data_IF_651853442423
#
_entry.id   IF_651853442423
#
_cell.length_a   1.000
_cell.length_b   1.000
_cell.length_c   1.000
_cell.angle_alpha   90.00
_cell.angle_beta   90.00
_cell.angle_gamma   90.00
#
_symmetry.space_group_name_H-M   'P 1'
#
loop_
_entity.id
_entity.type
_entity.pdbx_description
1 polymer ?
#
# COMPACT_ATOMS: atom_id res chain seq x y z
N UNK A 1 -10.68 18.10 11.53
CA UNK A 1 -9.96 17.54 12.76
C UNK A 1 -8.88 17.07 12.28
N UNK A 2 -7.81 16.69 13.29
CA UNK A 2 -6.45 16.18 13.23
C UNK A 2 -6.91 14.93 13.36
N UNK A 3 -6.82 14.04 11.87
CA UNK A 3 -6.74 12.89 12.00
C UNK A 3 -6.49 12.10 13.15
N UNK A 4 -6.98 10.85 13.34
CA UNK A 4 -6.30 9.65 14.52
C UNK A 4 -5.49 9.06 13.91
N UNK A 5 -4.52 8.79 14.57
CA UNK A 5 -2.97 8.07 14.16
C UNK A 5 -4.14 6.99 13.81
N UNK A 6 -3.93 5.85 13.23
CA UNK A 6 -4.22 4.16 12.69
C UNK A 6 -3.31 3.23 14.21
N UNK A 7 -3.86 2.69 14.74
CA UNK A 7 -3.33 1.88 15.70
C UNK A 7 -4.13 0.35 15.55
N UNK A 8 -3.13 -0.32 15.47
CA UNK A 8 -3.23 -1.78 16.49
C UNK A 8 -3.66 -2.03 18.12
N UNK A 9 -4.64 -2.48 18.38
CA UNK A 9 -4.45 -2.85 19.15
C UNK A 9 -4.14 -4.23 19.85
N UNK A 10 -3.12 -4.53 20.88
CA UNK A 10 -2.70 -6.27 20.89
C UNK A 10 -3.27 -6.48 21.59
N UNK A 11 -2.89 -7.72 22.16
CA UNK A 11 -3.74 -8.78 22.96
C UNK A 11 -3.56 -8.20 24.70
N UNK A 12 -2.50 -7.33 24.88
CA UNK A 12 -2.25 -6.27 25.90
C UNK A 12 -3.23 -5.00 25.89
N UNK A 13 -4.42 -4.55 24.77
CA UNK A 13 -4.81 -3.41 24.92
C UNK A 13 -4.28 -2.16 24.57
N UNK A 14 -3.02 -2.27 24.31
CA UNK A 14 -1.94 -1.18 23.78
C UNK A 14 -2.28 -0.80 22.51
N UNK A 15 -2.00 0.50 22.10
CA UNK A 15 -2.45 0.55 20.64
C UNK A 15 -0.80 0.86 20.01
N UNK A 16 -0.79 0.29 18.85
CA UNK A 16 0.50 0.05 18.14
C UNK A 16 0.35 0.88 16.72
N UNK A 17 1.34 1.70 16.57
CA UNK A 17 1.24 2.23 15.35
C UNK A 17 1.77 1.02 13.95
N UNK A 18 0.61 1.27 12.76
CA UNK A 18 1.04 0.61 11.80
C UNK A 18 2.52 0.43 11.28
N UNK A 19 3.43 -0.53 11.53
CA UNK A 19 4.71 -0.38 10.75
C UNK A 19 5.14 -1.87 10.34
N UNK A 20 5.18 -1.84 8.68
CA UNK A 20 5.23 -3.23 8.29
C UNK A 20 5.68 -3.53 6.83
N UNK A 21 5.81 -4.15 6.38
CA UNK A 21 6.20 -4.22 5.15
C UNK A 21 5.19 -4.82 3.75
N UNK A 22 4.69 -4.43 2.78
CA UNK A 22 4.52 -5.21 1.69
C UNK A 22 5.29 -6.49 1.75
N UNK A 23 3.93 -7.62 1.42
CA UNK A 23 4.38 -8.90 1.53
C UNK A 23 4.44 -9.96 0.35
N UNK A 24 5.44 -10.34 -0.06
CA UNK A 24 5.17 -11.09 -1.24
C UNK A 24 6.53 -12.53 -0.50
N UNK A 25 5.64 -13.60 -0.50
CA UNK A 25 7.15 -14.71 0.04
C UNK A 25 8.21 -14.29 -1.12
N UNK A 26 9.48 -15.02 -0.50
CA UNK A 26 10.56 -15.43 -1.14
C UNK A 26 10.60 -16.34 -2.30
N UNK A 27 9.78 -17.58 -1.55
CA UNK A 27 9.10 -18.33 -2.49
C UNK A 27 8.00 -17.86 -3.43
N UNK A 28 8.67 -17.59 -4.90
CA UNK A 28 7.51 -17.57 -5.73
C UNK A 28 7.25 -16.04 -6.09
N UNK A 29 7.44 -14.63 -5.31
CA UNK A 29 7.37 -13.39 -5.17
C UNK A 29 5.91 -13.19 -5.33
N UNK A 30 5.18 -12.57 -6.94
CA UNK A 30 3.79 -12.30 -7.08
C UNK A 30 3.32 -13.56 -7.12
N UNK A 31 3.46 -14.91 -7.77
CA UNK A 31 3.24 -16.44 -7.82
C UNK A 31 3.23 -16.84 -6.35
N UNK A 32 3.66 -16.15 -5.19
CA UNK A 32 3.69 -16.80 -3.89
C UNK A 32 2.75 -18.10 -4.07
N UNK A 33 1.28 -17.41 -4.08
CA UNK A 33 0.30 -18.57 -4.37
C UNK A 33 -0.05 -19.77 -4.70
N UNK A 34 0.62 -19.70 -6.10
CA UNK A 34 0.51 -21.07 -6.59
C UNK A 34 1.92 -21.97 -6.03
N UNK A 35 3.00 -21.07 -5.52
CA UNK A 35 4.26 -21.65 -4.80
C UNK A 35 4.36 -21.63 -3.56
N UNK A 36 3.33 -21.86 -2.19
CA UNK A 36 3.07 -21.52 -1.34
C UNK A 36 3.80 -22.24 -0.55
N UNK A 37 4.89 -21.83 0.21
CA UNK A 37 5.42 -22.69 1.57
C UNK A 37 4.85 -22.45 2.84
N UNK A 38 4.61 -23.02 3.91
CA UNK A 38 3.70 -22.33 4.98
C UNK A 38 5.04 -22.30 5.98
N UNK A 39 5.84 -22.77 6.06
CA UNK A 39 7.34 -23.32 6.71
C UNK A 39 8.01 -21.52 6.40
N UNK A 40 8.18 -20.98 5.06
CA UNK A 40 8.69 -20.19 4.78
C UNK A 40 8.25 -18.63 4.71
N UNK A 41 7.18 -18.88 4.89
CA UNK A 41 5.79 -17.56 5.50
C UNK A 41 6.30 -17.81 6.81
N UNK A 42 5.85 -18.54 7.79
CA UNK A 42 5.92 -18.26 9.00
C UNK A 42 7.50 -18.06 9.41
N UNK A 43 8.42 -18.57 8.97
CA UNK A 43 10.20 -17.77 8.91
C UNK A 43 10.18 -16.59 8.69
N UNK A 44 9.58 -15.94 7.49
CA UNK A 44 9.76 -14.33 7.58
C UNK A 44 8.77 -13.70 8.14
N UNK A 45 7.47 -14.11 8.64
CA UNK A 45 6.72 -12.99 9.47
C UNK A 45 7.47 -13.28 10.51
N UNK A 46 8.23 -14.30 11.36
CA UNK A 46 8.98 -14.29 12.49
C UNK A 46 9.96 -13.38 12.44
N UNK A 47 10.47 -13.21 11.56
CA UNK A 47 11.95 -12.17 11.34
C UNK A 47 11.44 -10.93 11.29
N UNK A 48 10.26 -10.57 10.64
CA UNK A 48 9.79 -8.90 10.66
C UNK A 48 9.18 -8.97 12.25
N UNK A 49 8.63 -9.77 12.55
CA UNK A 49 8.08 -9.80 14.25
C UNK A 49 8.96 -9.36 15.59
N UNK A 50 10.33 -10.21 15.05
CA UNK A 50 11.23 -10.05 15.82
C UNK A 50 12.06 -8.72 15.90
N UNK A 51 11.93 -7.64 14.40
CA UNK A 51 12.47 -6.26 14.47
C UNK A 51 11.37 -5.24 15.09
N UNK A 52 10.09 -5.76 15.44
CA UNK A 52 9.39 -4.78 15.97
C UNK A 52 8.33 -4.49 14.86
N UNK A 53 8.07 -5.25 14.11
CA UNK A 53 6.93 -5.08 12.53
C UNK A 53 5.50 -5.71 13.31
N UNK A 54 4.35 -4.78 13.17
CA UNK A 54 3.19 -5.08 13.87
C UNK A 54 2.64 -5.47 12.85
N UNK A 55 2.80 -5.51 11.26
CA UNK A 55 1.91 -5.75 9.92
C UNK A 55 2.44 -6.11 9.20
N UNK A 56 1.82 -6.85 8.11
CA UNK A 56 2.28 -6.79 6.29
C UNK A 56 0.91 -6.21 5.79
N UNK A 57 0.95 -5.47 4.42
CA UNK A 57 0.16 -6.01 3.11
C UNK A 57 0.55 -7.23 2.45
N UNK A 58 -0.77 -7.64 1.84
CA UNK A 58 -1.12 -8.67 1.33
C UNK A 58 -1.79 -8.45 0.48
N UNK A 59 -1.62 -9.47 -0.74
CA UNK A 59 -2.10 -9.07 -2.33
C UNK A 59 -3.21 -10.90 -2.55
N UNK A 60 -4.34 -10.44 -2.83
CA UNK A 60 -4.61 -10.96 -3.47
C UNK A 60 -4.65 -10.86 -5.21
N UNK A 61 -3.43 -12.33 -5.77
CA UNK A 61 -3.14 -11.98 -6.90
C UNK A 61 -4.27 -12.48 -7.67
N UNK A 62 -4.78 -11.07 -8.78
CA UNK A 62 -6.49 -11.21 -9.24
C UNK A 62 -6.31 -12.87 -10.63
N UNK A 63 -5.77 -12.94 -10.79
CA UNK A 63 -5.59 -13.76 -11.65
C UNK A 63 -5.80 -16.00 -10.68
N UNK A 64 -4.79 -15.82 -9.73
CA UNK A 64 -4.79 -17.17 -8.59
C UNK A 64 -6.41 -17.15 -8.24
N UNK A 65 -6.70 -15.60 -7.79
CA UNK A 65 -8.08 -15.91 -6.32
C UNK A 65 -9.55 -16.18 -7.64
N UNK A 66 -9.67 -15.31 -8.75
CA UNK A 66 -10.72 -15.36 -9.46
C UNK A 66 -10.50 -16.12 -11.00
N UNK A 67 -10.31 -17.26 -11.47
CA UNK A 67 -9.65 -17.93 -12.73
C UNK A 67 -10.91 -17.56 -13.72
N UNK A 68 -12.20 -17.47 -13.12
CA UNK A 68 -13.06 -17.20 -13.94
C UNK A 68 -14.04 -16.30 -13.38
N UNK A 69 -14.92 -15.35 -13.80
CA UNK A 69 -15.40 -14.16 -13.96
C UNK A 69 -16.96 -14.42 -12.45
N UNK A 70 -16.87 -15.56 -12.25
CA UNK A 70 -18.01 -16.45 -11.11
C UNK A 70 -17.79 -17.49 -10.19
N UNK A 71 -16.03 -17.27 -10.35
CA UNK A 71 -15.48 -18.31 -9.73
C UNK A 71 -14.23 -18.09 -8.72
N UNK A 72 -14.15 -18.11 -6.94
CA UNK A 72 -13.51 -17.82 -6.50
C UNK A 72 -12.59 -19.46 -6.17
N UNK A 73 -11.47 -19.34 -6.61
CA UNK A 73 -10.18 -20.45 -6.11
C UNK A 73 -10.34 -20.83 -4.34
N UNK A 74 -11.03 -21.87 -3.96
CA UNK A 74 -10.69 -22.34 -3.13
C UNK A 74 -9.68 -22.40 -2.38
N UNK A 75 -8.75 -23.63 -3.36
CA UNK A 75 -7.37 -23.75 -2.67
C UNK A 75 -6.11 -22.37 -2.51
N UNK A 76 -6.55 -21.53 -3.00
CA UNK A 76 -6.15 -20.19 -3.16
C UNK A 76 -6.56 -19.48 -1.77
N UNK A 77 -7.49 -19.66 -1.77
CA UNK A 77 -8.13 -19.29 -0.29
C UNK A 77 -7.78 -19.94 1.16
N UNK A 78 -7.78 -21.18 1.09
CA UNK A 78 -7.27 -21.93 1.92
C UNK A 78 -5.85 -21.71 2.29
N UNK A 79 -4.73 -21.61 1.50
CA UNK A 79 -3.40 -20.92 1.44
C UNK A 79 -3.60 -19.43 1.64
N UNK A 80 -4.67 -19.14 1.25
CA UNK A 80 -4.52 -17.45 2.57
C UNK A 80 -5.27 -17.44 3.68
N UNK A 81 -5.87 -18.24 4.17
CA UNK A 81 -6.27 -18.66 5.44
C UNK A 81 -5.13 -19.57 5.94
N UNK A 82 -3.98 -20.29 5.67
CA UNK A 82 -2.74 -20.58 6.45
C UNK A 82 -2.28 -19.06 6.79
N UNK A 83 -2.03 -18.40 5.30
CA UNK A 83 -1.49 -17.37 5.88
C UNK A 83 -2.22 -16.39 6.82
N UNK A 84 -2.99 -15.99 7.32
CA UNK A 84 -3.44 -14.94 8.25
C UNK A 84 -3.19 -16.04 9.44
N UNK A 85 -3.43 -17.37 9.30
CA UNK A 85 -2.99 -18.20 11.04
C UNK A 85 -1.72 -18.25 11.24
N UNK A 86 -0.58 -17.72 10.44
CA UNK A 86 0.52 -17.69 10.18
C UNK A 86 0.68 -16.15 10.99
N UNK A 87 -0.33 -15.22 10.42
CA UNK A 87 -0.17 -13.75 11.11
C UNK A 87 -0.04 -13.43 12.54
N UNK A 88 -1.65 -14.46 12.88
CA UNK A 88 -2.03 -14.83 13.90
C UNK A 88 -1.04 -15.27 14.94
N UNK A 89 -0.34 -16.09 14.55
CA UNK A 89 0.67 -17.09 15.51
C UNK A 89 1.42 -16.02 16.02
N UNK A 90 2.11 -15.35 15.23
CA UNK A 90 3.02 -13.99 15.90
C UNK A 90 2.41 -12.92 16.40
N UNK A 91 1.11 -12.85 16.18
CA UNK A 91 0.91 -11.26 17.02
C UNK A 91 0.72 -10.03 15.74
N UNK A 92 1.07 -10.29 14.55
CA UNK A 92 0.88 -9.65 13.20
C UNK A 92 -0.75 -9.18 12.78
N UNK A 93 -0.57 -8.20 12.05
CA UNK A 93 -2.22 -8.48 11.26
C UNK A 93 -1.60 -8.29 9.86
N UNK A 94 -2.66 -7.76 9.21
CA UNK A 94 -2.60 -7.66 7.46
C UNK A 94 -3.52 -7.35 6.67
N UNK A 95 -3.21 -6.25 6.02
CA UNK A 95 -3.88 -5.56 4.86
C UNK A 95 -4.18 -6.10 4.16
N UNK A 96 -4.90 -7.13 3.70
CA UNK A 96 -5.73 -7.67 2.14
C UNK A 96 -5.70 -6.88 1.48
N UNK A 97 -4.90 -6.91 -0.47
CA UNK A 97 -5.91 -5.85 -1.39
C UNK A 97 -6.30 -6.89 -2.29
N UNK A 98 -7.31 -6.10 -2.92
CA UNK A 98 -8.30 -7.21 -3.78
C UNK A 98 -8.03 -7.38 -5.33
N UNK A 99 -7.30 -6.18 -5.69
CA UNK A 99 -7.45 -6.13 -7.10
C UNK A 99 -6.31 -5.75 -7.67
N UNK A 100 -5.72 -6.77 -7.64
CA UNK A 100 -3.94 -6.59 -7.94
C UNK A 100 -3.47 -6.88 -9.35
N UNK A 101 -3.71 -5.99 -9.92
CA UNK A 101 -3.44 -5.88 -11.75
C UNK A 101 -2.27 -5.40 -11.86
N UNK A 102 -1.87 -4.39 -11.05
CA UNK A 102 -0.13 -4.30 -11.65
C UNK A 102 0.57 -4.26 -10.44
N UNK A 103 1.82 -4.75 -10.46
CA UNK A 103 2.85 -5.20 -9.54
C UNK A 103 4.13 -4.58 -10.22
N UNK A 104 5.24 -3.66 -9.40
CA UNK A 104 6.76 -3.84 -9.94
C UNK A 104 6.29 -3.54 -11.66
N UNK A 105 5.48 -2.76 -12.72
CA UNK A 105 5.84 -2.62 -13.52
C UNK A 105 5.89 -3.48 -14.79
N UNK A 106 4.63 -4.55 -14.05
CA UNK A 106 4.06 -5.51 -14.83
C UNK A 106 2.53 -4.95 -14.78
N UNK A 107 1.51 -5.26 -15.74
CA UNK A 107 0.32 -5.24 -15.88
C UNK A 107 -0.18 -6.63 -16.29
N UNK A 108 -1.00 -7.72 -14.83
CA UNK A 108 -1.78 -8.47 -15.31
C UNK A 108 -3.17 -8.57 -14.69
N UNK A 109 -3.43 -9.26 -16.02
CA UNK A 109 -5.25 -9.46 -16.44
C UNK A 109 -5.44 -10.86 -16.16
N UNK A 110 -6.57 -11.61 -15.86
CA UNK A 110 -7.57 -12.33 -15.63
C UNK A 110 -7.56 -12.67 -16.82
N UNK A 111 -7.47 -13.75 -17.73
CA UNK A 111 -7.69 -14.55 -19.13
C UNK A 111 -9.39 -13.92 -19.36
N UNK A 112 -10.18 -13.58 -18.58
CA UNK A 112 -11.43 -13.59 -19.14
C UNK A 112 -11.96 -12.03 -19.17
N UNK A 113 -11.03 -11.18 -18.52
CA UNK A 113 -11.42 -9.77 -18.38
C UNK A 113 -11.39 -9.28 -20.04
N UNK A 114 -10.82 -9.69 -20.57
CA UNK A 114 -10.65 -9.20 -22.03
C UNK A 114 -10.59 -7.56 -22.64
N UNK A 115 -9.74 -7.22 -21.52
CA UNK A 115 -9.69 -5.74 -22.02
C UNK A 115 -11.03 -4.52 -21.74
N UNK A 116 -12.09 -5.74 -21.06
CA UNK A 116 -13.61 -4.73 -20.48
C UNK A 116 -12.52 -3.22 -19.32
N UNK A 117 -13.24 -2.52 -19.94
CA UNK A 117 -12.80 -1.29 -18.74
C UNK A 117 -13.48 -1.50 -17.40
N UNK A 118 -12.74 -1.37 -16.63
CA UNK A 118 -12.34 -1.77 -14.87
C UNK A 118 -13.92 -0.28 -14.24
N UNK A 119 -13.59 0.78 -15.11
CA UNK A 119 -15.20 1.78 -14.50
C UNK A 119 -16.19 1.67 -14.90
N UNK A 120 -16.37 1.57 -16.35
CA UNK A 120 -17.62 1.67 -17.35
C UNK A 120 -18.75 0.40 -17.66
N UNK A 121 -17.49 -0.19 -17.82
CA UNK A 121 -18.08 -1.62 -18.07
C UNK A 121 -18.93 -2.36 -17.10
N UNK A 122 -20.12 -1.68 -17.09
CA UNK A 122 -21.25 -2.50 -15.83
C UNK A 122 -21.14 -4.30 -15.75
N UNK A 123 -20.86 -4.53 -16.32
CA UNK A 123 -20.68 -6.92 -16.03
C UNK A 123 -18.93 -6.08 -15.13
N UNK A 124 -18.14 -5.66 -15.51
CA UNK A 124 -16.96 -5.71 -14.86
C UNK A 124 -17.17 -4.91 -13.67
N UNK A 125 -17.76 -3.99 -13.52
CA UNK A 125 -17.98 -3.51 -12.08
C UNK A 125 -18.34 -4.52 -11.32
N UNK A 126 -19.41 -4.84 -11.96
CA UNK A 126 -20.42 -6.25 -11.18
C UNK A 126 -19.73 -7.26 -10.68
N UNK A 127 -18.43 -7.82 -11.66
CA UNK A 127 -17.36 -8.65 -11.22
C UNK A 127 -16.49 -8.39 -9.97
N UNK A 128 -15.90 -7.33 -10.56
CA UNK A 128 -15.33 -7.02 -8.71
C UNK A 128 -15.81 -6.75 -7.79
N UNK A 129 -16.94 -5.80 -7.75
CA UNK A 129 -17.75 -5.80 -6.75
C UNK A 129 -18.00 -7.66 -5.86
N UNK A 130 -18.45 -8.65 -6.76
CA UNK A 130 -18.81 -9.43 -6.70
C UNK A 130 -17.83 -10.47 -5.82
N UNK A 131 -16.47 -10.12 -6.46
CA UNK A 131 -15.38 -10.69 -5.62
C UNK A 131 -14.25 -10.27 -5.06
N UNK A 132 -14.91 -8.73 -4.79
CA UNK A 132 -14.79 -8.10 -2.95
C UNK A 132 -15.40 -8.89 -2.06
N UNK A 133 -16.72 -9.11 -2.28
CA UNK A 133 -17.77 -9.29 -1.66
C UNK A 133 -17.43 -10.81 -0.91
N UNK A 134 -17.33 -11.45 -1.71
CA UNK A 134 -16.73 -13.18 -1.65
C UNK A 134 -15.62 -13.43 -0.69
N UNK A 135 -15.00 -12.97 -1.17
CA UNK A 135 -13.37 -12.44 -0.31
C UNK A 135 -13.56 -11.50 0.97
N UNK A 136 -13.96 -10.98 1.17
CA UNK A 136 -14.25 -10.49 2.22
C UNK A 136 -15.06 -10.86 2.97
N UNK A 137 -16.45 -11.70 2.89
CA UNK A 137 -17.25 -13.29 3.37
C UNK A 137 -16.48 -14.26 4.07
N UNK A 138 -15.34 -14.43 3.51
CA UNK A 138 -14.42 -15.57 3.58
C UNK A 138 -13.32 -15.11 5.10
N UNK A 139 -13.02 -13.94 5.11
CA UNK A 139 -11.69 -13.42 5.53
C UNK A 139 -11.84 -12.05 6.55
N UNK A 140 -13.11 -11.23 6.82
CA UNK A 140 -13.32 -10.12 7.55
C UNK A 140 -13.38 -10.23 9.11
N UNK A 141 -13.96 -11.87 9.62
CA UNK A 141 -13.97 -11.95 10.74
C UNK A 141 -12.72 -12.46 11.69
N UNK A 142 -11.35 -13.05 10.84
CA UNK A 142 -9.93 -13.41 11.21
C UNK A 142 -9.23 -12.03 11.37
N UNK A 143 -9.15 -12.49 12.98
CA UNK A 143 -8.03 -11.66 13.53
C UNK A 143 -6.82 -10.71 13.02
N UNK A 144 -6.04 -11.49 12.28
CA UNK A 144 -5.24 -10.97 11.23
C UNK A 144 -5.76 -9.60 10.77
N UNK A 145 -6.74 -9.45 10.20
CA UNK A 145 -7.18 -8.94 9.12
C UNK A 145 -7.37 -7.66 9.72
N UNK A 146 -6.59 -7.01 9.83
CA UNK A 146 -6.58 -5.32 10.09
C UNK A 146 -7.27 -4.37 9.36
N UNK A 147 -7.27 -4.19 8.63
CA UNK A 147 -8.09 -3.20 6.97
C UNK A 147 -8.01 -4.11 5.57
N UNK A 148 -8.31 -2.89 4.85
CA UNK A 148 -8.83 -3.43 3.05
C UNK A 148 -8.38 -2.51 2.30
N UNK A 149 -7.54 -2.99 1.50
CA UNK A 149 -7.26 -1.97 0.36
C UNK A 149 -7.95 -2.76 -0.76
N UNK A 150 -9.05 -1.89 -2.02
CA UNK A 150 -9.82 -2.01 -2.89
C UNK A 150 -8.50 -2.78 -3.98
N UNK A 151 -7.60 -1.83 -4.19
CA UNK A 151 -6.73 -2.09 -5.70
C UNK A 151 -5.21 -2.52 -5.11
N UNK A 152 -4.37 -2.13 -6.16
CA UNK A 152 -3.23 -1.58 -6.20
C UNK A 152 -2.76 -1.08 -7.31
N UNK A 153 -2.18 0.60 -6.93
CA UNK A 153 -1.80 1.28 -8.15
C UNK A 153 -2.80 1.57 -9.14
N UNK A 154 -4.12 1.29 -9.27
CA UNK A 154 -4.77 0.82 -10.00
C UNK A 154 -5.29 2.10 -11.54
N UNK A 155 -5.01 3.29 -11.09
CA UNK A 155 -4.39 4.33 -11.93
C UNK A 155 -3.38 3.85 -13.25
N UNK A 156 -2.41 3.03 -13.00
CA UNK A 156 -1.62 2.52 -13.71
C UNK A 156 -2.18 1.23 -14.34
N UNK A 157 -2.91 0.22 -13.73
CA UNK A 157 -3.60 -0.80 -14.36
C UNK A 157 -5.02 -0.49 -14.97
N UNK A 158 -5.97 0.23 -14.25
CA UNK A 158 -7.41 0.57 -15.26
C UNK A 158 -6.89 1.77 -15.82
N UNK A 159 -6.66 2.51 -16.04
CA UNK A 159 -5.90 3.75 -16.54
C UNK A 159 -6.52 5.00 -15.61
N UNK A 160 -6.90 6.41 -16.30
CA UNK A 160 -7.30 7.31 -15.77
C UNK A 160 -8.77 7.16 -16.66
N UNK A 161 -9.99 8.02 -15.76
CA UNK A 161 -11.45 8.26 -16.15
C UNK A 161 -11.92 9.50 -15.35
N UNK A 162 -12.87 9.55 -15.83
CA UNK A 162 -13.43 10.78 -15.14
C UNK A 162 -13.76 10.62 -14.36
N UNK A 163 -14.05 11.72 -13.00
CA UNK A 163 -13.78 11.77 -11.63
C UNK A 163 -15.15 10.96 -10.63
N UNK A 164 -16.03 11.29 -11.55
CA UNK A 164 -17.47 11.26 -11.34
C UNK A 164 -17.54 9.68 -11.37
N UNK A 165 -17.16 9.00 -12.55
CA UNK A 165 -16.99 7.97 -12.81
C UNK A 165 -16.17 7.01 -12.30
N UNK A 166 -14.77 7.42 -11.60
CA UNK A 166 -13.90 6.82 -10.85
C UNK A 166 -14.84 7.07 -8.95
N UNK A 167 -15.29 8.01 -8.68
CA UNK A 167 -15.86 8.30 -7.45
C UNK A 167 -16.92 7.00 -6.96
N UNK A 168 -17.87 6.93 -8.67
CA UNK A 168 -19.27 5.91 -8.01
C UNK A 168 -18.79 4.43 -8.26
N UNK A 169 -17.18 4.38 -8.85
CA UNK A 169 -16.64 2.79 -8.61
C UNK A 169 -16.31 2.79 -7.35
N UNK A 170 -15.58 4.02 -7.00
CA UNK A 170 -14.98 3.38 -5.38
C UNK A 170 -16.30 3.23 -4.45
N UNK A 171 -16.91 4.15 -5.01
CA UNK A 171 -18.13 3.72 -3.40
C UNK A 171 -19.02 2.54 -3.72
N UNK A 172 -18.72 1.64 -5.20
CA UNK A 172 -19.66 0.64 -5.19
C UNK A 172 -18.68 -0.36 -4.69
N UNK A 173 -17.15 -0.18 -4.57
CA UNK A 173 -16.15 -1.15 -4.49
C UNK A 173 -15.67 -1.14 -2.93
N UNK A 174 -15.80 -0.07 -1.67
CA UNK A 174 -15.92 0.13 -0.79
C UNK A 174 -17.37 -0.48 0.15
N UNK A 175 -18.90 -0.26 -0.94
CA UNK A 175 -19.54 -0.79 -0.37
C UNK A 175 -19.76 -2.52 -0.76
N UNK A 176 -19.23 -2.75 -1.26
CA UNK A 176 -18.65 -4.39 -1.90
C UNK A 176 -18.36 -5.01 -0.30
N UNK A 177 -17.39 -4.37 0.33
CA UNK A 177 -16.03 -4.57 1.67
C UNK A 177 -17.25 -4.69 2.81
N UNK A 178 -18.25 -3.94 2.66
CA UNK A 178 -18.99 -3.56 3.43
C UNK A 178 -20.42 -4.73 3.35
N UNK A 179 -20.40 -5.11 2.16
CA UNK A 179 -21.74 -6.05 2.16
C UNK A 179 -21.03 -7.36 2.48
N UNK A 180 -19.62 -7.83 2.22
CA UNK A 180 -19.21 -8.84 2.56
C UNK A 180 -19.04 -9.03 4.27
N UNK A 181 -19.25 -8.41 4.79
CA UNK A 181 -19.25 -7.95 6.38
C UNK A 181 -18.06 -7.73 6.81
N UNK A 182 -16.96 -7.09 6.15
CA UNK A 182 -15.87 -5.91 6.60
C UNK A 182 -16.01 -4.46 7.00
N UNK A 183 -15.61 -4.83 8.56
CA UNK A 183 -16.28 -3.31 9.43
C UNK A 183 -14.90 -2.98 9.40
N UNK A 184 -13.10 -3.57 9.50
CA UNK A 184 -12.33 -3.06 9.18
C UNK A 184 -11.60 -1.79 8.15
N UNK A 185 -11.20 -1.15 8.72
CA UNK A 185 -10.93 0.73 7.96
C UNK A 185 -10.41 -0.28 6.18
N UNK A 186 -10.90 0.90 5.55
CA UNK A 186 -10.88 0.40 3.51
C UNK A 186 -9.92 1.83 3.31
N UNK A 187 -8.98 1.52 2.05
CA UNK A 187 -8.77 2.21 0.99
C UNK A 187 -8.78 2.05 0.25
N UNK A 188 -8.48 3.13 -1.30
CA UNK A 188 -8.48 2.50 -2.57
C UNK A 188 -7.38 2.03 -2.94
N UNK A 189 -6.30 1.74 -2.21
CA UNK A 189 -4.43 1.55 -3.25
C UNK A 189 -4.54 2.01 -3.71
N UNK A 190 -5.02 3.11 -4.41
CA UNK A 190 -4.41 4.15 -5.57
C UNK A 190 -3.22 4.84 -5.94
N UNK A 191 -2.41 4.75 -4.78
CA UNK A 191 -0.91 5.24 -4.52
C UNK A 191 -1.37 6.64 -4.23
N UNK A 192 -2.51 7.51 -4.03
CA UNK A 192 -2.56 8.44 -4.00
C UNK A 192 -2.32 9.35 -4.78
N UNK A 193 -2.10 9.22 -6.00
CA UNK A 193 -1.68 10.06 -7.55
C UNK A 193 -2.79 10.44 -7.73
N UNK A 194 -3.74 11.11 -8.02
CA UNK A 194 -4.28 12.36 -7.47
C UNK A 194 -4.10 13.28 -7.95
N UNK A 195 -5.04 14.47 -8.51
CA UNK A 195 -4.52 15.11 -8.79
C UNK A 195 -3.79 16.73 -7.43
N UNK A 196 -4.01 15.99 -6.42
CA UNK A 196 -4.06 17.03 -4.92
C UNK A 196 -2.06 16.71 -5.22
N UNK A 197 -1.97 15.28 -5.23
CA UNK A 197 -0.20 15.10 -4.69
C UNK A 197 0.54 14.83 -6.09
N UNK A 198 0.24 14.67 -7.05
CA UNK A 198 0.89 14.91 -8.66
C UNK A 198 0.99 15.73 -9.41
N UNK A 199 -0.24 16.72 -9.17
CA UNK A 199 -0.59 18.06 -10.29
C UNK A 199 -1.64 17.18 -11.38
N UNK A 200 -1.44 16.19 -11.64
CA UNK A 200 -2.36 15.45 -12.75
C UNK A 200 -3.60 14.90 -12.36
N UNK A 201 -4.82 15.37 -13.01
CA UNK A 201 -5.80 14.74 -12.94
C UNK A 201 -5.93 13.18 -13.89
N UNK A 202 -6.18 12.28 -13.06
CA UNK A 202 -5.87 10.99 -13.53
C UNK A 202 -7.78 10.90 -13.52
N UNK A 203 -8.44 11.50 -12.68
CA UNK A 203 -9.86 11.06 -12.52
C UNK A 203 -9.90 10.95 -11.01
N UNK A 204 -8.78 10.72 -10.04
CA UNK A 204 -8.53 10.39 -9.27
C UNK A 204 -8.16 11.53 -8.13
N UNK A 205 -9.08 11.72 -7.03
CA UNK A 205 -8.99 12.53 -6.29
C UNK A 205 -9.19 12.32 -4.34
N UNK A 206 -8.14 12.45 -3.87
CA UNK A 206 -8.41 11.98 -2.47
C UNK A 206 -9.32 13.07 -1.54
N UNK A 207 -9.75 13.97 -2.00
CA UNK A 207 -10.42 14.85 -1.43
C UNK A 207 -12.02 14.46 -2.10
N UNK A 208 -12.48 13.89 -3.00
CA UNK A 208 -13.55 13.42 -3.65
C UNK A 208 -13.65 11.97 -2.83
N UNK A 209 -12.67 11.36 -3.34
CA UNK A 209 -13.37 9.61 -2.84
C UNK A 209 -12.59 9.77 -1.23
N UNK A 210 -11.55 10.40 -0.43
CA UNK A 210 -11.31 10.82 0.92
C UNK A 210 -12.80 10.54 1.30
N UNK A 211 -14.09 10.84 1.35
CA UNK A 211 -15.22 10.96 1.96
C UNK A 211 -15.89 9.14 2.00
N UNK A 212 -15.23 8.81 1.17
CA UNK A 212 -15.70 7.18 1.02
C UNK A 212 -14.51 6.45 1.67
N UNK A 213 -13.53 6.37 2.11
CA UNK A 213 -12.62 5.67 2.52
C UNK A 213 -11.95 6.06 4.16
N UNK A 214 -11.18 5.26 4.54
CA UNK A 214 -10.87 5.14 6.01
C UNK A 214 -9.95 5.95 6.22
N UNK A 215 -8.73 5.70 5.15
CA UNK A 215 -7.45 6.47 5.23
C UNK A 215 -6.71 6.46 3.89
N UNK A 216 -6.05 7.60 3.37
CA UNK A 216 -4.89 7.47 2.18
C UNK A 216 -4.10 7.31 2.16
N UNK A 217 -3.34 6.07 1.19
CA UNK A 217 -1.97 5.64 1.11
C UNK A 217 -1.21 5.63 -0.09
N UNK A 218 -0.33 6.43 0.32
CA UNK A 218 0.54 7.53 -0.97
C UNK A 218 1.94 6.17 -0.81
N UNK A 219 1.86 6.21 -2.62
CA UNK A 219 3.45 5.31 -2.39
C UNK A 219 4.32 6.29 -3.11
N UNK A 220 5.15 6.35 -2.29
CA UNK A 220 6.42 7.37 -2.66
C UNK A 220 7.89 6.64 -2.97
N UNK A 221 8.42 6.90 -4.08
CA UNK A 221 9.60 5.99 -4.60
C UNK A 221 10.66 7.64 -4.73
N UNK A 222 11.90 7.55 -4.80
CA UNK A 222 12.72 8.29 -4.97
C UNK A 222 13.31 8.11 -6.28
N UNK A 223 13.05 8.98 -6.95
CA UNK A 223 12.97 9.10 -8.15
C UNK A 223 13.91 10.49 -9.23
N UNK A 224 14.20 11.39 -8.18
CA UNK A 224 14.79 12.34 -8.83
C UNK A 224 15.74 12.70 -8.16
N UNK A 225 16.63 13.60 -9.03
CA UNK A 225 18.16 13.79 -8.83
C UNK A 225 18.11 15.08 -8.40
N UNK A 226 17.74 15.88 -7.89
CA UNK A 226 17.64 16.92 -6.72
C UNK A 226 17.41 16.45 -5.29
N UNK A 227 18.61 17.34 -4.48
CA UNK A 227 18.53 16.89 -3.36
C UNK A 227 17.66 17.30 -2.13
N UNK A 228 17.24 18.05 -2.58
CA UNK A 228 16.24 19.01 -1.77
C UNK A 228 14.69 17.96 -2.40
N UNK A 229 14.24 17.98 -3.34
CA UNK A 229 13.17 16.74 -3.71
C UNK A 229 13.12 15.20 -3.01
N UNK A 230 14.46 14.96 -3.60
CA UNK A 230 14.85 13.48 -2.57
C UNK A 230 14.49 13.62 -0.79
N UNK A 231 14.82 14.57 -0.47
CA UNK A 231 14.83 14.28 1.00
C UNK A 231 13.17 14.99 1.55
N UNK A 232 12.52 16.04 0.91
CA UNK A 232 11.30 16.28 1.25
C UNK A 232 10.16 15.71 0.24
N UNK A 233 10.28 14.83 -0.61
CA UNK A 233 9.04 14.42 -1.18
C UNK A 233 8.07 13.69 -0.55
N UNK A 234 8.58 12.67 0.62
CA UNK A 234 7.97 11.71 1.09
C UNK A 234 7.13 12.65 2.17
N UNK A 235 7.52 13.63 2.96
CA UNK A 235 7.03 14.54 3.84
C UNK A 235 5.70 15.03 2.86
N UNK A 236 6.52 16.06 2.20
CA UNK A 236 5.65 16.46 0.81
C UNK A 236 4.15 15.70 0.72
N UNK A 237 4.21 15.05 0.09
CA UNK A 237 3.28 13.62 -0.27
C UNK A 237 2.27 13.93 0.85
N UNK A 238 2.88 13.15 2.08
CA UNK A 238 1.97 12.46 3.35
C UNK A 238 1.56 14.40 3.51
N UNK A 239 1.78 15.54 3.32
CA UNK A 239 1.46 16.67 3.90
C UNK A 239 0.09 17.01 2.75
N UNK A 240 0.08 16.60 1.86
CA UNK A 240 -0.99 16.93 0.61
C UNK A 240 -1.82 15.56 0.54
N UNK A 241 -1.59 14.85 0.97
CA UNK A 241 -2.76 13.54 1.17
C UNK A 241 -3.70 13.47 2.26
N UNK A 242 -3.27 14.96 3.34
CA UNK A 242 -3.96 14.87 4.55
C UNK A 242 -5.09 16.08 4.29
N UNK A 243 -4.74 16.45 2.66
CA UNK A 243 -6.25 17.29 2.31
C UNK A 243 -7.68 16.83 2.25
N UNK A 244 -7.33 15.43 2.02
CA UNK A 244 -8.67 14.45 2.60
C UNK A 244 -9.33 14.35 4.18
N UNK A 245 -8.70 15.18 4.75
CA UNK A 245 -9.27 15.06 6.16
C UNK A 245 -8.71 13.46 6.68
N UNK A 246 -8.43 13.02 6.27
CA UNK A 246 -7.80 11.37 6.87
C UNK A 246 -6.82 10.81 7.30
N UNK A 247 -6.55 10.14 8.40
CA UNK A 247 -5.23 9.67 8.16
C UNK A 247 -4.86 9.41 7.55
N UNK A 248 -2.84 9.51 7.75
CA UNK A 248 -1.96 8.85 6.21
C UNK A 248 -1.05 7.69 6.37
N UNK A 249 -1.44 6.39 5.53
CA UNK A 249 -0.92 5.67 5.67
C UNK A 249 0.24 5.47 4.42
N UNK A 250 2.23 5.93 4.99
CA UNK A 250 2.74 5.49 3.58
C UNK A 250 2.57 4.53 3.31
N UNK A 251 1.97 3.94 2.06
CA UNK A 251 1.75 2.72 1.97
C UNK A 251 2.61 1.82 1.41
N UNK A 252 3.30 2.43 0.37
CA UNK A 252 4.95 2.02 0.10
C UNK A 252 5.92 2.83 -0.03
N UNK A 253 6.94 2.75 -0.25
CA UNK A 253 7.98 3.55 0.25
C UNK A 253 9.29 2.22 0.58
N UNK A 254 10.52 2.33 -0.64
CA UNK A 254 11.54 1.80 -0.59
C UNK A 254 12.52 1.95 -1.49
N UNK A 255 13.81 1.35 -1.22
CA UNK A 255 14.94 1.25 -2.24
C UNK A 255 15.50 0.01 -2.67
N UNK A 256 16.06 0.17 -3.78
CA UNK A 256 16.99 -1.01 -4.24
C UNK A 256 17.91 -1.38 -3.91
N UNK A 257 18.77 -2.19 -3.30
CA UNK A 257 20.12 -2.13 -3.25
C UNK A 257 21.04 -2.38 -4.14
N UNK A 258 20.26 -2.69 -5.30
CA UNK A 258 21.47 -2.41 -6.93
C UNK A 258 21.69 -0.60 -7.06
N UNK A 259 20.64 -0.01 -6.39
CA UNK A 259 20.71 1.71 -6.90
C UNK A 259 21.62 2.24 -5.48
N UNK A 260 21.90 1.80 -4.24
CA UNK A 260 22.23 2.27 -3.11
C UNK A 260 23.57 1.22 -2.20
N UNK A 261 24.38 1.85 -1.69
CA UNK A 261 24.70 1.15 -0.46
C UNK A 261 23.90 0.86 0.38
N UNK A 262 24.40 -0.14 1.31
CA UNK A 262 23.53 -0.38 2.67
C UNK A 262 23.57 1.01 3.51
N UNK A 263 24.48 1.93 3.73
CA UNK A 263 24.36 3.14 4.62
C UNK A 263 23.67 3.75 3.96
N UNK A 264 23.33 4.22 2.53
CA UNK A 264 22.48 5.16 2.00
C UNK A 264 21.03 4.55 1.98
N UNK A 265 21.10 3.44 1.66
CA UNK A 265 19.44 2.40 1.96
C UNK A 265 19.04 3.11 3.65
N UNK A 266 19.66 2.87 4.32
CA UNK A 266 19.83 3.01 6.02
C UNK A 266 19.29 4.55 6.47
N UNK A 267 20.17 5.13 5.60
CA UNK A 267 19.84 6.85 5.52
C UNK A 267 18.67 7.41 5.19
N UNK A 268 18.70 7.01 4.04
CA UNK A 268 16.93 7.15 3.44
C UNK A 268 15.87 6.51 4.38
N UNK A 269 15.72 5.37 4.49
CA UNK A 269 14.62 4.99 5.38
C UNK A 269 14.30 5.80 7.04
N UNK A 270 15.54 5.87 7.58
CA UNK A 270 15.55 6.69 8.80
C UNK A 270 14.72 7.91 8.33
N UNK A 271 15.39 9.11 7.47
CA UNK A 271 15.10 10.21 6.87
C UNK A 271 13.49 9.97 6.33
N UNK A 272 12.94 9.01 5.69
CA UNK A 272 11.79 8.85 5.53
C UNK A 272 10.69 9.01 6.74
N UNK A 273 10.88 7.68 7.56
CA UNK A 273 10.31 7.49 8.90
C UNK A 273 9.89 8.69 9.59
N UNK A 274 11.35 9.78 10.12
CA UNK A 274 11.28 10.70 10.59
C UNK A 274 10.17 12.47 9.76
N UNK A 275 10.69 12.02 8.79
CA UNK A 275 10.76 13.08 8.15
C UNK A 275 8.90 13.45 7.43
N UNK A 276 7.80 11.99 8.13
CA UNK A 276 6.73 11.50 7.67
C UNK A 276 5.63 12.06 8.72
N UNK A 277 6.96 11.11 9.63
CA UNK A 277 6.28 11.32 11.03
C UNK A 277 5.85 13.08 11.72
N UNK A 278 6.73 13.28 11.28
CA UNK A 278 6.48 15.35 11.39
C UNK A 278 5.72 15.62 10.59
N UNK A 279 5.59 15.28 9.29
CA UNK A 279 4.13 15.74 8.18
C UNK A 279 3.08 14.98 8.70
N UNK A 280 3.03 13.93 9.73
CA UNK A 280 1.51 13.53 10.33
C UNK A 280 1.61 12.22 9.63
N UNK A 281 1.82 11.59 9.36
CA UNK A 281 1.78 9.89 8.68
C UNK A 281 1.43 9.36 10.29
N UNK A 282 0.55 8.19 10.05
CA UNK A 282 0.47 7.40 11.01
C UNK A 282 0.49 5.95 10.88
N UNK A 283 0.96 5.44 9.81
CA UNK A 283 1.54 4.05 9.57
C UNK A 283 2.23 3.93 8.37
N UNK A 284 3.36 3.38 8.07
CA UNK A 284 4.22 2.97 7.42
C UNK A 284 4.77 1.64 6.75
N UNK A 285 4.32 1.60 5.63
CA UNK A 285 4.58 0.01 4.90
C UNK A 285 5.49 0.14 3.87
N UNK A 286 6.83 -0.58 4.48
CA UNK A 286 8.14 -0.57 3.20
C UNK A 286 7.82 -1.98 2.25
N UNK A 287 8.07 -0.91 0.81
CA UNK A 287 8.18 -2.45 -0.26
C UNK A 287 9.91 -2.46 -0.40
N UNK A 288 10.02 -4.00 0.06
CA UNK A 288 8.89 -5.10 0.08
C UNK A 288 9.84 -5.54 1.42
N UNK A 289 9.19 -7.19 2.13
CA UNK A 289 9.86 -7.93 3.02
C UNK A 289 10.71 -8.59 2.61
N UNK A 290 11.34 -8.84 1.23
CA UNK A 290 12.63 -9.98 1.29
C UNK A 290 12.86 -9.66 -0.18
N UNK A 291 14.28 -9.90 -0.29
CA UNK A 291 14.68 -10.17 -1.88
C UNK A 291 14.46 -11.28 -2.52
N UNK A 292 15.12 -10.90 -3.96
CA UNK A 292 14.33 -12.49 -4.70
C UNK A 292 15.66 -12.46 -5.38
N UNK A 293 15.98 -14.28 -5.07
CA UNK A 293 17.44 -14.26 -6.02
C UNK A 293 17.73 -15.07 -7.49
N UNK A 294 16.22 -16.19 -7.42
CA UNK A 294 15.60 -16.79 -8.20
C UNK A 294 14.34 -16.73 -9.19
N UNK A 295 14.29 -15.17 -9.28
CA UNK A 295 12.88 -14.92 -10.02
C UNK A 295 13.42 -14.59 -11.16
N UNK A 296 14.34 -14.09 -11.69
CA UNK A 296 15.09 -13.20 -12.30
C UNK A 296 14.81 -13.74 -14.11
N UNK A 297 14.16 -14.58 -13.71
CA UNK A 297 13.44 -15.23 -15.74
C UNK A 297 12.01 -15.50 -15.66
N UNK A 298 11.60 -14.73 -14.66
CA UNK A 298 9.98 -14.69 -14.23
C UNK A 298 9.53 -12.84 -14.48
N UNK A 299 7.75 -12.60 -14.95
CA UNK A 299 7.92 -11.44 -15.33
C UNK A 299 7.30 -11.13 -13.96
N UNK A 300 7.41 -9.59 -13.29
CA UNK A 300 8.25 -8.37 -13.79
C UNK A 300 9.87 -8.42 -13.76
N UNK A 301 10.67 -9.44 -13.15
CA UNK A 301 12.12 -9.17 -12.69
C UNK A 301 12.90 -9.43 -14.41
N UNK A 302 12.15 -9.75 -14.92
CA UNK A 302 12.84 -10.47 -16.43
C UNK A 302 13.55 -8.98 -17.06
N UNK A 303 11.95 -8.32 -16.68
CA UNK A 303 12.78 -6.44 -17.63
C UNK A 303 12.88 -5.57 -15.97
N UNK A 304 12.17 -6.26 -15.06
CA UNK A 304 12.76 -4.76 -14.27
C UNK A 304 13.92 -5.78 -12.80
N UNK A 305 14.53 -5.85 -12.88
CA UNK A 305 15.57 -6.81 -12.39
C UNK A 305 16.05 -6.26 -11.07
N UNK A 306 15.93 -4.69 -10.87
CA UNK A 306 16.23 -3.81 -9.77
C UNK A 306 15.35 -3.88 -8.58
N UNK A 307 13.62 -4.89 -9.16
CA UNK A 307 12.55 -5.00 -8.33
C UNK A 307 13.13 -5.57 -7.68
N UNK A 308 14.06 -6.92 -7.84
CA UNK A 308 14.25 -7.87 -6.93
C UNK A 308 14.51 -7.99 -5.38
N UNK A 309 15.29 -6.44 -5.35
CA UNK A 309 16.13 -6.45 -4.68
C UNK A 309 15.72 -5.26 -3.36
N UNK A 310 14.89 -4.74 -3.43
CA UNK A 310 13.83 -3.60 -2.55
C UNK A 310 13.71 -4.37 -1.10
N UNK A 311 13.91 -5.84 -0.89
CA UNK A 311 13.58 -6.40 0.09
C UNK A 311 14.20 -5.73 1.54
N UNK A 312 13.09 -5.55 2.69
CA UNK A 312 14.30 -5.38 4.41
C UNK A 312 15.08 -6.60 4.80
N UNK A 313 15.18 -7.89 4.92
CA UNK A 313 15.59 -9.06 4.12
C UNK A 313 16.23 -9.49 2.87
N UNK A 314 17.12 -9.99 2.98
CA UNK A 314 17.97 -10.80 1.68
C UNK A 314 17.01 -11.72 1.26
N UNK A 315 17.17 -12.26 0.09
CA UNK A 315 16.67 -13.89 -0.28
C UNK A 315 16.93 -15.06 0.58
N UNK A 316 18.02 -14.99 1.96
CA UNK A 316 18.07 -15.93 2.37
C UNK A 316 17.50 -15.60 3.61
N UNK A 317 16.68 -14.50 4.22
CA UNK A 317 16.05 -13.98 5.02
C UNK A 317 16.50 -13.38 6.01
N UNK A 318 17.71 -12.83 5.97
CA UNK A 318 18.99 -11.85 6.58
C UNK A 318 18.65 -10.58 6.53
N UNK A 319 18.18 -9.47 8.14
CA UNK A 319 17.86 -8.25 7.77
C UNK A 319 18.70 -7.70 6.88
N UNK A 320 18.55 -6.78 6.46
CA UNK A 320 19.12 -5.47 5.76
C UNK A 320 18.83 -4.58 6.79
N UNK A 321 19.69 -3.44 6.41
CA UNK A 321 19.92 -2.23 7.08
C UNK A 321 18.37 -1.40 7.51
N UNK A 322 17.70 -1.19 5.95
CA UNK A 322 16.23 -0.81 5.78
C UNK A 322 15.33 -1.54 7.11
N UNK A 323 15.70 -2.49 7.66
CA UNK A 323 14.61 -3.30 8.60
C UNK A 323 15.03 -3.15 10.24
N UNK A 324 16.99 -2.88 10.23
CA UNK A 324 17.53 -2.15 11.73
C UNK A 324 16.35 -0.55 11.51
N UNK A 325 16.87 0.00 10.49
CA UNK A 325 15.81 1.35 10.89
C UNK A 325 14.49 1.25 11.14
N UNK A 326 13.52 0.49 10.68
CA UNK A 326 11.98 0.30 10.95
C UNK A 326 11.87 -0.22 12.56
N UNK A 327 13.08 -1.05 13.10
CA UNK A 327 13.33 -1.79 14.13
C UNK A 327 12.82 -0.71 15.03
N UNK A 328 14.29 0.40 15.17
CA UNK A 328 14.49 1.70 15.53
C UNK A 328 13.65 2.80 16.43
N UNK A 329 13.20 2.59 14.59
CA UNK A 329 11.80 3.46 14.55
C UNK A 329 10.79 2.75 15.60
N UNK A 330 10.54 1.46 15.07
CA UNK A 330 9.51 0.99 16.13
C UNK A 330 9.39 1.49 17.51
N UNK A 331 11.32 1.01 18.03
CA UNK A 331 10.86 1.33 19.58
C UNK A 331 10.84 2.37 20.11
N UNK A 332 11.78 3.42 19.41
CA UNK A 332 11.13 4.71 20.15
C UNK A 332 9.77 5.48 19.74
N UNK A 333 8.62 4.83 19.09
CA UNK A 333 7.10 5.13 18.38
C UNK A 333 6.61 4.02 19.89
N UNK A 334 7.21 2.97 20.43
CA UNK A 334 6.37 2.23 21.38
C UNK A 334 6.33 3.14 22.75
N UNK A 335 6.93 3.82 22.87
CA UNK A 335 6.99 4.94 24.23
C UNK A 335 6.37 6.29 24.19
N UNK A 336 5.64 6.46 23.03
CA UNK A 336 5.37 7.20 22.29
C UNK A 336 3.63 7.34 22.43
N UNK A 337 2.89 8.45 23.08
CA UNK A 337 2.02 8.55 23.28
C UNK A 337 1.73 9.26 21.80
N UNK A 338 1.47 8.54 20.48
CA UNK A 338 0.94 9.31 19.63
C UNK A 338 -0.54 9.66 19.61
N UNK A 339 -1.27 9.38 20.09
CA UNK A 339 -2.48 9.87 19.76
C UNK A 339 -2.22 11.62 20.84
N UNK A 340 -1.73 11.50 21.51
CA UNK A 340 -1.03 12.63 22.02
C UNK A 340 -0.28 14.02 21.60
N UNK A 341 0.12 13.24 20.72
CA UNK A 341 0.91 13.93 19.51
C UNK A 341 -0.23 15.30 19.02
N UNK A 342 0.28 16.47 19.10
CA UNK A 342 -0.28 17.65 17.91
C UNK A 342 0.77 18.13 17.07
N UNK A 343 0.10 18.66 16.23
CA UNK A 343 1.05 19.21 15.15
C UNK A 343 1.55 21.02 15.85
N UNK A 344 2.00 21.54 16.20
CA UNK A 344 2.67 22.72 16.30
C UNK A 344 1.51 23.58 15.20
N UNK A 345 0.92 24.69 15.72
CA UNK A 345 0.28 25.15 14.77
C UNK A 345 1.52 26.14 14.30
N UNK A 346 1.14 26.26 12.60
CA UNK A 346 2.09 26.76 11.80
C UNK A 346 1.36 28.29 11.59
N UNK A 347 2.73 29.33 11.02
CA UNK A 347 2.22 30.36 11.23
C UNK A 347 2.35 30.59 9.73
N UNK A 348 2.70 29.18 8.88
CA UNK A 348 2.80 29.61 7.59
C UNK A 348 2.10 28.69 6.94
N UNK A 349 1.51 29.42 5.79
CA UNK A 349 0.35 28.11 4.72
C UNK A 349 0.71 27.98 3.64
N UNK A 350 0.62 27.36 3.11
CA UNK A 350 1.15 26.74 1.50
C UNK A 350 -0.53 27.45 0.72
N UNK A 351 -0.01 28.37 -0.30
CA UNK A 351 -0.90 28.87 -0.99
C UNK A 351 -1.11 27.55 -2.12
N UNK A 352 -2.09 26.49 -2.26
CA UNK A 352 -2.30 25.54 -3.59
C UNK A 352 -3.25 26.46 -4.79
N UNK A 353 -2.63 27.16 -5.40
CA UNK A 353 -3.59 27.63 -6.42
C UNK A 353 -4.27 26.72 -7.06
N UNK A 354 -5.24 27.74 -7.84
CA UNK A 354 -6.08 26.65 -8.52
C UNK A 354 -6.01 26.20 -10.09
N UNK A 355 -4.63 26.73 -10.31
CA UNK A 355 -4.38 25.69 -11.39
C UNK A 355 -3.44 23.99 -11.18
N UNK A 356 -3.00 23.64 -9.57
CA UNK A 356 -3.10 22.80 -9.28
C UNK A 356 -3.85 21.54 -9.13
N UNK A 357 -5.37 22.24 -9.07
CA UNK A 357 -6.47 22.01 -9.58
C UNK A 357 -7.17 21.58 -10.43
N UNK A 358 -6.84 22.17 -11.66
CA UNK A 358 -6.95 22.22 -12.24
C UNK A 358 -6.81 20.78 -13.91
N UNK A 359 -7.68 20.21 -14.65
CA UNK A 359 -7.88 18.99 -15.15
C UNK A 359 -6.76 18.69 -16.44
N UNK A 360 -6.01 19.61 -16.72
CA UNK A 360 -4.67 19.60 -17.61
C UNK A 360 -3.92 19.35 -16.67
N UNK A 361 -2.51 18.89 -16.76
CA UNK A 361 -1.39 19.41 -16.16
C UNK A 361 -0.81 20.89 -17.05
N UNK A 362 0.12 21.62 -16.11
CA UNK A 362 0.49 22.51 -16.93
C UNK A 362 1.00 22.75 -18.38
N UNK A 363 0.19 23.57 -19.24
CA UNK A 363 0.35 22.93 -20.62
C UNK A 363 1.25 24.06 -21.13
N UNK A 364 1.48 25.44 -20.74
CA UNK A 364 2.20 26.34 -20.83
C UNK A 364 3.37 26.38 -19.41
N UNK A 365 4.79 27.45 -19.87
CA UNK A 365 5.64 27.71 -18.75
C UNK A 365 5.66 28.45 -17.99
N UNK A 366 4.54 29.19 -18.14
CA UNK A 366 4.09 30.43 -17.59
C UNK A 366 2.91 30.04 -16.23
N UNK A 367 2.32 28.56 -16.57
CA UNK A 367 1.43 28.12 -15.43
C UNK A 367 2.01 27.44 -14.76
N UNK A 368 3.24 27.05 -15.12
CA UNK A 368 4.87 26.07 -14.37
C UNK A 368 5.00 26.99 -13.51
N UNK A 369 5.52 28.65 -13.84
CA UNK A 369 6.43 29.48 -13.13
C UNK A 369 5.32 30.08 -12.04
N UNK A 370 4.21 29.81 -11.98
CA UNK A 370 3.07 30.01 -10.78
C UNK A 370 3.70 29.19 -9.78
#
# INVERSE_FOLDING_TARGET
MPARPMHMINSSGQSRPWIGANFWSRTGGPRMWSRYDPGIVREELRVLHEHGLTMTRSFFYWPDFMPAPDTIDEGACDRYRDFLDAHREVGMGTIPTFIVGHMSGENWDPSWRHGRDLYTDVWMVARQAWYITELTRRFHDHPAVIGWLISNEIPIYGGEGDEKIISAWALLMVGAVRAGGGLQPVSLGDGAWGVETTGHDSGFSSLTYGELVDFIGPHVYRMENDRVRQHLKAAFVCELAQVAGKPVIMEEFGLSSDFVSARGSASYYRQLLHSTLTAGASGWVAWNNTDFDDLREQRPYSHHPFEMHFGITDAAGAPKPPLEELRIFSEELSGTDLAGLRRAPTATGIIVPSCLTARSPFTTEEERAL
#
